data_IF_855928956290
#
_entry.id   IF_855928956290
#
_cell.length_a   1.000
_cell.length_b   1.000
_cell.length_c   1.000
_cell.angle_alpha   90.00
_cell.angle_beta   90.00
_cell.angle_gamma   90.00
#
_symmetry.space_group_name_H-M   'P 1'
#
loop_
_entity.id
_entity.type
_entity.pdbx_description
1 polymer ?
#
# COMPACT_ATOMS: atom_id res chain seq x y z
N UNK A 1 -11.98 -7.67 7.75
CA UNK A 1 -12.03 -7.71 6.16
C UNK A 1 -12.50 -6.84 5.59
N UNK A 2 -12.87 -5.48 5.90
CA UNK A 2 -13.54 -4.72 5.25
C UNK A 2 -11.99 -3.36 4.71
N UNK A 3 -10.70 -4.12 5.51
CA UNK A 3 -9.28 -3.72 5.30
C UNK A 3 -9.04 -3.61 3.72
N UNK A 4 -9.24 -5.02 3.15
CA UNK A 4 -9.09 -5.55 1.65
C UNK A 4 -10.09 -5.03 1.15
N UNK A 5 -10.94 -3.97 1.15
CA UNK A 5 -11.65 -3.02 0.20
C UNK A 5 -10.76 -1.53 0.13
N UNK A 6 -9.46 -1.70 0.87
CA UNK A 6 -8.78 -0.10 0.59
C UNK A 6 -8.28 -0.35 -1.15
N UNK A 7 -8.25 -0.94 -1.83
CA UNK A 7 -8.14 -0.95 -3.16
C UNK A 7 -9.04 -0.21 -3.89
N UNK A 8 -9.70 -0.54 -3.56
CA UNK A 8 -11.64 0.02 -4.47
C UNK A 8 -11.34 1.82 -3.55
N UNK A 9 -11.28 2.18 -3.23
CA UNK A 9 -11.18 3.49 -2.33
C UNK A 9 -10.32 4.16 -2.93
N UNK A 10 -8.64 4.03 -2.73
CA UNK A 10 -7.94 3.73 -3.53
C UNK A 10 -8.29 4.39 -5.18
N UNK A 11 -9.05 3.64 -5.83
CA UNK A 11 -9.22 3.68 -7.21
C UNK A 11 -10.30 4.78 -7.54
N UNK A 12 -11.18 4.81 -6.36
CA UNK A 12 -12.09 6.10 -6.45
C UNK A 12 -11.63 7.57 -6.41
N UNK A 13 -10.77 7.81 -5.23
CA UNK A 13 -9.95 8.93 -5.21
C UNK A 13 -8.86 8.89 -6.17
N UNK A 14 -8.40 8.32 -6.93
CA UNK A 14 -7.30 7.96 -8.27
C UNK A 14 -8.30 9.31 -9.49
N UNK A 15 -9.58 8.57 -9.84
CA UNK A 15 -10.36 8.93 -10.77
C UNK A 15 -10.93 10.86 -10.20
N UNK A 16 -11.28 10.56 -9.33
CA UNK A 16 -11.52 11.92 -8.69
C UNK A 16 -10.94 12.81 -8.56
N UNK A 17 -9.32 12.83 -8.57
CA UNK A 17 -8.57 13.46 -8.67
C UNK A 17 -7.52 13.55 -9.95
N UNK A 18 -8.07 12.77 -11.03
CA UNK A 18 -7.90 12.70 -12.18
C UNK A 18 -6.61 12.19 -12.45
N UNK A 19 -6.00 11.44 -11.48
CA UNK A 19 -4.34 10.71 -11.61
C UNK A 19 -4.51 10.03 -12.26
N UNK A 20 -5.50 9.14 -12.63
CA UNK A 20 -5.82 7.81 -13.46
C UNK A 20 -6.85 8.16 -14.23
N UNK A 21 -6.92 7.24 -15.60
CA UNK A 21 -8.14 7.33 -16.36
C UNK A 21 -9.16 6.54 -16.03
N UNK A 22 -10.54 6.58 -16.27
CA UNK A 22 -11.93 5.71 -16.05
C UNK A 22 -11.28 4.84 -16.81
N UNK A 23 -10.72 3.76 -16.92
CA UNK A 23 -11.30 2.17 -17.71
C UNK A 23 -11.88 1.33 -17.07
N UNK A 24 -12.81 0.89 -17.51
CA UNK A 24 -13.95 -0.60 -17.36
C UNK A 24 -12.66 -1.63 -16.93
N UNK A 25 -11.83 -1.60 -18.01
CA UNK A 25 -10.83 -2.88 -17.39
C UNK A 25 -9.99 -2.80 -16.28
N UNK A 26 -10.08 -1.87 -15.68
CA UNK A 26 -8.93 -1.16 -14.57
C UNK A 26 -10.20 -1.56 -12.86
N UNK A 27 -11.34 -1.26 -13.55
CA UNK A 27 -12.71 -1.30 -12.35
C UNK A 27 -12.65 -2.74 -11.97
N UNK A 28 -12.88 -3.17 -13.29
CA UNK A 28 -12.86 -4.93 -13.42
C UNK A 28 -11.83 -5.75 -12.41
N UNK A 29 -10.49 -5.48 -12.80
CA UNK A 29 -9.50 -6.41 -12.07
C UNK A 29 -9.25 -5.63 -10.72
N UNK A 30 -9.75 -4.35 -10.68
CA UNK A 30 -9.47 -4.28 -8.89
C UNK A 30 -10.95 -4.93 -8.09
N UNK A 31 -12.16 -5.17 -8.92
CA UNK A 31 -13.16 -5.72 -8.49
C UNK A 31 -12.80 -7.30 -7.86
N UNK A 32 -12.45 -7.90 -9.11
CA UNK A 32 -11.89 -9.53 -8.94
C UNK A 32 -10.69 -9.46 -8.01
N UNK A 33 -9.82 -8.66 -7.64
CA UNK A 33 -8.77 -8.81 -6.71
C UNK A 33 -9.55 -8.78 -5.17
N UNK A 34 -10.15 -7.63 -5.29
CA UNK A 34 -10.96 -7.17 -3.98
C UNK A 34 -11.94 -8.62 -3.56
N UNK A 35 -12.32 -9.13 -4.10
CA UNK A 35 -13.35 -10.46 -4.22
C UNK A 35 -12.87 -11.75 -3.53
N UNK A 36 -11.63 -11.66 -4.43
CA UNK A 36 -10.44 -12.82 -4.44
C UNK A 36 -9.93 -12.67 -2.50
N UNK A 37 -9.52 -11.42 -1.98
CA UNK A 37 -8.88 -10.92 -0.76
C UNK A 37 -10.43 -11.60 0.52
N UNK A 38 -11.59 -10.92 0.17
CA UNK A 38 -12.58 -11.02 0.86
C UNK A 38 -12.84 -12.82 1.06
N UNK A 39 -12.79 -13.66 0.34
CA UNK A 39 -12.88 -14.62 -0.25
C UNK A 39 -11.58 -15.60 0.39
N UNK A 40 -10.59 -15.00 0.70
CA UNK A 40 -9.36 -15.89 1.58
C UNK A 40 -9.88 -15.52 2.99
N UNK A 41 -11.04 -14.89 3.02
CA UNK A 41 -11.10 -14.54 5.24
C UNK A 41 -12.47 -14.62 4.93
N UNK A 42 -13.49 -15.33 3.97
CA UNK A 42 -14.66 -15.74 4.71
C UNK A 42 -14.74 -17.04 5.87
N UNK A 43 -15.29 -16.63 6.66
CA UNK A 43 -14.64 -17.43 7.60
C UNK A 43 -15.43 -17.08 9.22
N UNK A 44 -14.80 -15.44 9.62
CA UNK A 44 -14.47 -14.87 10.82
C UNK A 44 -16.02 -15.02 11.07
N UNK A 45 -16.07 -15.50 12.34
CA UNK A 45 -17.90 -15.62 13.16
C UNK A 45 -18.03 -14.33 14.16
N UNK A 46 -17.19 -13.57 14.41
CA UNK A 46 -17.17 -12.03 15.69
C UNK A 46 -17.30 -11.20 14.57
N UNK A 47 -18.82 -10.83 14.24
CA UNK A 47 -19.09 -9.33 13.67
C UNK A 47 -19.32 -8.77 14.50
N UNK A 48 -18.44 -6.93 14.57
CA UNK A 48 -19.06 -6.15 15.51
C UNK A 48 -18.83 -4.65 14.77
N UNK A 49 -19.97 -4.20 14.70
CA UNK A 49 -20.73 -2.83 13.76
C UNK A 49 -19.69 -1.58 14.04
N UNK A 50 -19.18 -1.51 15.31
CA UNK A 50 -18.56 -0.60 15.37
C UNK A 50 -17.14 -0.62 14.94
N UNK A 51 -16.36 -1.66 15.24
CA UNK A 51 -15.09 -2.12 14.11
C UNK A 51 -15.58 -2.25 13.26
N UNK A 52 -16.47 -2.88 12.23
CA UNK A 52 -16.42 -2.54 10.95
C UNK A 52 -16.66 -1.13 10.54
N UNK A 53 -17.16 0.12 11.19
CA UNK A 53 -17.71 1.73 10.56
C UNK A 53 -16.01 2.14 10.51
N UNK A 54 -15.36 1.70 11.79
CA UNK A 54 -13.67 2.34 12.27
C UNK A 54 -12.83 1.42 10.67
N UNK A 55 -13.02 0.55 10.52
CA UNK A 55 -12.21 -0.10 9.18
C UNK A 55 -12.50 0.37 8.10
N UNK A 56 -13.81 0.64 7.78
CA UNK A 56 -14.50 1.47 6.12
C UNK A 56 -13.83 2.74 6.67
N UNK A 57 -14.17 3.61 7.91
CA UNK A 57 -13.69 4.93 7.65
C UNK A 57 -12.20 4.93 7.35
N UNK A 58 -11.20 4.13 7.67
CA UNK A 58 -10.02 3.86 8.01
C UNK A 58 -9.32 3.36 7.01
N UNK A 59 -10.52 2.67 6.16
CA UNK A 59 -10.22 2.08 4.53
C UNK A 59 -10.29 3.48 3.32
N UNK A 60 -11.10 4.63 3.54
CA UNK A 60 -11.65 5.57 2.87
C UNK A 60 -10.48 6.45 3.05
N UNK A 61 -9.76 6.97 3.92
CA UNK A 61 -8.78 7.81 4.63
C UNK A 61 -7.69 7.21 4.02
N UNK A 62 -7.38 5.83 4.20
CA UNK A 62 -5.94 5.70 3.35
C UNK A 62 -5.99 6.02 2.43
N UNK A 63 -7.58 5.43 1.79
CA UNK A 63 -7.16 5.59 -0.18
C UNK A 63 -6.65 6.86 -0.58
N UNK A 64 -7.67 8.08 0.06
CA UNK A 64 -7.41 9.66 0.69
C UNK A 64 -5.87 10.10 0.72
N UNK A 65 -5.84 9.36 1.26
CA UNK A 65 -4.13 10.01 1.68
C UNK A 65 -3.03 9.82 0.97
N UNK A 66 -3.06 8.06 0.05
CA UNK A 66 -1.98 7.90 -0.33
C UNK A 66 -2.56 8.61 -2.50
N UNK A 67 -3.67 9.28 -2.43
CA UNK A 67 -3.84 10.02 -3.66
C UNK A 67 -3.27 11.31 -3.42
N UNK A 68 -3.54 11.78 -2.30
CA UNK A 68 -2.84 13.09 -1.86
C UNK A 68 -1.52 13.15 -2.22
N UNK A 69 -1.12 11.88 -1.48
CA UNK A 69 0.52 11.64 -1.55
C UNK A 69 1.30 11.74 -3.13
N UNK A 70 0.46 10.73 -3.81
CA UNK A 70 0.80 11.11 -5.63
C UNK A 70 0.75 12.18 -5.72
N UNK A 71 -0.40 13.16 -5.48
CA UNK A 71 -0.75 14.13 -6.16
C UNK A 71 0.54 14.87 -5.85
N UNK A 72 1.11 15.39 -4.47
CA UNK A 72 2.35 15.84 -3.85
C UNK A 72 3.45 15.40 -4.93
N UNK A 73 4.24 14.30 -4.74
CA UNK A 73 4.95 13.78 -5.54
C UNK A 73 5.01 14.11 -6.85
N UNK A 74 3.94 14.14 -7.89
CA UNK A 74 3.95 13.91 -8.94
C UNK A 74 3.73 15.44 -9.52
N UNK A 75 2.88 16.22 -8.90
CA UNK A 75 2.45 17.69 -9.25
C UNK A 75 2.76 18.52 -9.09
N UNK A 76 3.62 18.65 -8.05
CA UNK A 76 4.55 19.59 -7.46
C UNK A 76 5.66 19.43 -7.61
N UNK A 77 6.26 21.05 -8.25
CA UNK A 77 7.69 20.94 -8.93
C UNK A 77 8.68 20.93 -7.59
N UNK A 78 9.83 20.70 -7.39
CA UNK A 78 10.27 20.60 -6.26
C UNK A 78 10.11 19.33 -5.18
N UNK A 79 9.36 18.84 -4.61
CA UNK A 79 8.83 17.72 -4.01
C UNK A 79 8.67 16.40 -4.84
N UNK A 80 10.20 16.32 -5.67
CA UNK A 80 10.02 15.20 -7.10
C UNK A 80 10.44 14.31 -6.01
N UNK A 81 11.58 14.66 -4.82
CA UNK A 81 12.46 13.68 -4.17
C UNK A 81 11.53 12.91 -2.70
N UNK A 82 11.08 11.81 -3.15
CA UNK A 82 10.36 10.57 -2.39
C UNK A 82 11.37 11.20 -0.71
N UNK A 83 12.32 11.15 -0.34
CA UNK A 83 12.60 11.52 0.55
C UNK A 83 12.84 12.68 1.40
N UNK A 84 12.59 14.26 0.37
CA UNK A 84 12.28 15.36 0.53
C UNK A 84 10.99 15.31 1.55
N UNK A 85 9.56 14.22 0.33
CA UNK A 85 8.20 15.06 0.83
C UNK A 85 8.28 13.93 2.54
N UNK A 86 9.07 12.87 2.69
CA UNK A 86 9.14 11.88 3.60
C UNK A 86 9.77 12.93 4.73
N UNK A 87 10.96 13.81 4.40
CA UNK A 87 11.16 14.74 5.63
C UNK A 87 10.28 15.96 6.19
N UNK A 88 9.16 16.30 4.97
CA UNK A 88 8.29 17.34 5.73
C UNK A 88 7.56 16.61 6.46
N UNK A 89 6.49 15.41 5.92
CA UNK A 89 5.88 14.68 6.18
C UNK A 89 6.11 13.56 8.20
N UNK A 90 6.93 13.41 8.06
CA UNK A 90 7.51 12.61 9.43
C UNK A 90 7.60 13.13 11.02
N UNK A 91 7.35 14.28 10.65
CA UNK A 91 7.84 14.72 11.93
C UNK A 91 6.18 15.44 12.50
N UNK A 92 5.30 15.82 11.47
CA UNK A 92 3.99 16.16 11.64
C UNK A 92 3.40 14.53 12.14
N UNK A 93 3.32 13.73 11.43
CA UNK A 93 3.22 11.84 11.35
C UNK A 93 3.71 12.10 13.20
N UNK A 94 4.83 12.05 13.56
CA UNK A 94 5.86 11.88 14.87
C UNK A 94 4.83 12.40 15.86
N UNK A 95 4.36 13.80 16.15
CA UNK A 95 4.20 14.35 16.84
C UNK A 95 2.31 14.00 16.92
N UNK A 96 1.65 13.79 15.83
CA UNK A 96 0.26 13.18 15.93
C UNK A 96 0.29 11.84 16.80
N UNK A 97 1.18 10.88 16.27
CA UNK A 97 1.20 9.48 16.75
C UNK A 97 1.65 9.44 18.08
N UNK A 98 2.11 10.30 18.58
CA UNK A 98 2.77 10.45 20.32
C UNK A 98 1.62 11.18 20.94
N UNK A 99 0.90 12.06 20.64
CA UNK A 99 -0.48 12.89 21.29
C UNK A 99 -1.16 11.49 21.26
N UNK A 100 -1.47 10.69 19.90
CA UNK A 100 -2.82 9.74 20.47
C UNK A 100 -2.07 8.16 21.20
N UNK A 101 -0.72 8.27 21.12
CA UNK A 101 -0.33 7.43 22.12
C UNK A 101 -0.70 7.33 23.65
N UNK A 102 -0.06 8.66 24.04
CA UNK A 102 -1.08 9.82 24.67
C UNK A 102 -2.05 9.21 25.67
N UNK A 103 -2.83 9.64 24.54
CA UNK A 103 -4.35 9.67 25.57
C UNK A 103 -5.08 8.35 25.31
N UNK A 104 -4.53 7.46 24.39
CA UNK A 104 -5.26 6.13 24.26
C UNK A 104 -4.57 4.82 25.65
N UNK A 105 -2.60 5.08 25.25
CA UNK A 105 -2.20 4.10 25.56
C UNK A 105 -1.44 4.27 27.12
N UNK A 106 -1.24 5.63 27.69
CA UNK A 106 -1.06 5.42 28.68
C UNK A 106 0.38 5.19 28.99
N UNK A 107 1.12 6.16 28.52
CA UNK A 107 2.42 4.81 28.22
C UNK A 107 3.47 5.05 29.78
N UNK A 108 3.18 6.04 30.65
CA UNK A 108 3.81 5.82 31.53
C UNK A 108 3.10 4.57 32.89
N UNK A 109 1.89 4.16 32.84
CA UNK A 109 1.54 2.99 33.45
C UNK A 109 2.33 1.99 32.74
N UNK A 110 2.21 2.09 31.15
CA UNK A 110 2.76 0.60 30.59
C UNK A 110 4.30 0.20 31.61
N UNK A 111 5.24 1.80 30.86
CA UNK A 111 6.47 1.50 31.56
C UNK A 111 6.95 1.38 32.70
N UNK A 112 5.79 1.25 33.88
CA UNK A 112 6.23 1.20 35.07
C UNK A 112 5.36 -0.47 35.57
N UNK A 113 4.92 -1.33 35.10
CA UNK A 113 3.87 -1.97 35.27
C UNK A 113 4.50 -3.19 34.12
N UNK A 114 5.56 -2.91 33.14
CA UNK A 114 6.05 -4.24 32.02
C UNK A 114 7.29 -4.67 32.65
N UNK A 115 7.20 -5.82 32.80
CA UNK A 115 8.65 -6.63 32.96
C UNK A 115 10.01 -6.89 31.96
N UNK A 116 9.91 -6.11 31.07
CA UNK A 116 10.87 -5.95 29.87
C UNK A 116 11.41 -4.78 29.92
N UNK A 117 11.04 -3.60 31.38
CA UNK A 117 12.17 -2.25 31.50
C UNK A 117 12.22 -2.42 32.74
N UNK A 118 12.34 -4.14 33.50
CA UNK A 118 12.65 -3.86 34.57
C UNK A 118 14.53 -3.92 35.13
N UNK A 119 14.80 -4.46 34.07
CA UNK A 119 16.75 -4.56 33.94
C UNK A 119 17.40 -4.54 32.90
N UNK A 120 18.47 -3.37 33.00
CA UNK A 120 18.97 -2.73 31.89
C UNK A 120 18.98 -3.72 30.33
N UNK A 121 19.54 -5.13 30.92
CA UNK A 121 19.86 -5.82 29.47
C UNK A 121 18.16 -6.05 28.72
N UNK A 122 17.03 -6.03 29.51
CA UNK A 122 15.70 -6.69 28.90
C UNK A 122 15.42 -5.54 28.38
N UNK A 123 15.28 -4.03 28.97
CA UNK A 123 15.00 -2.53 28.72
C UNK A 123 15.87 -2.47 26.99
N UNK A 124 17.53 -2.89 27.18
CA UNK A 124 18.32 -2.61 25.65
C UNK A 124 17.81 -3.62 24.53
N UNK A 125 17.36 -4.66 25.05
CA UNK A 125 16.78 -5.89 24.00
C UNK A 125 15.88 -5.43 23.32
N UNK A 126 14.55 -4.92 24.40
CA UNK A 126 13.48 -4.20 23.79
C UNK A 126 13.64 -2.92 22.76
N UNK A 127 14.42 -2.02 23.17
CA UNK A 127 14.76 -0.54 22.72
C UNK A 127 15.49 -1.09 21.07
N UNK A 128 16.36 -1.80 21.25
CA UNK A 128 17.05 -2.57 19.42
C UNK A 128 15.61 -3.20 18.98
N UNK A 129 14.91 -4.15 19.70
CA UNK A 129 13.78 -4.38 18.36
C UNK A 129 12.98 -3.74 17.67
N UNK A 130 12.48 -2.42 18.99
CA UNK A 130 11.76 -1.45 18.81
C UNK A 130 12.58 -0.37 17.24
N UNK A 131 13.31 -0.17 17.67
CA UNK A 131 14.73 0.38 16.57
C UNK A 131 14.64 -0.39 15.14
N UNK A 132 15.11 -1.19 15.58
CA UNK A 132 15.34 -1.97 14.38
C UNK A 132 13.86 -2.06 13.81
N UNK A 133 12.68 -2.77 14.61
CA UNK A 133 11.31 -2.94 13.53
C UNK A 133 10.87 -0.89 12.83
N UNK A 134 11.46 -0.10 13.65
CA UNK A 134 11.21 1.39 13.37
C UNK A 134 11.89 2.03 11.93
N UNK A 135 13.26 1.29 12.27
CA UNK A 135 14.36 1.31 10.72
C UNK A 135 13.75 0.51 9.35
N UNK A 136 13.03 -0.78 9.59
CA UNK A 136 11.97 -1.32 8.56
C UNK A 136 10.93 -0.57 8.21
N UNK A 137 10.35 -0.31 9.17
CA UNK A 137 8.86 0.77 8.72
C UNK A 137 9.62 1.92 7.70
N UNK A 138 11.02 2.33 8.28
CA UNK A 138 10.93 3.97 7.47
C UNK A 138 11.54 3.25 6.19
N UNK A 139 12.42 2.42 6.25
CA UNK A 139 12.63 1.37 4.52
C UNK A 139 11.29 1.23 3.78
N UNK A 140 10.88 0.39 4.70
CA UNK A 140 9.02 0.22 3.53
C UNK A 140 8.40 1.83 3.20
N UNK A 141 8.37 2.54 4.12
CA UNK A 141 8.04 3.91 3.87
C UNK A 141 8.32 4.79 2.35
N UNK A 142 10.08 4.46 2.58
CA UNK A 142 10.66 5.36 1.74
C UNK A 142 10.61 4.42 0.50
N UNK A 143 10.05 3.28 0.19
CA UNK A 143 10.19 1.95 -0.96
C UNK A 143 8.78 2.60 -1.82
N UNK A 144 7.72 2.83 -0.61
CA UNK A 144 6.22 2.58 -1.06
C UNK A 144 6.05 4.45 -1.54
N UNK A 145 6.82 5.23 -1.23
CA UNK A 145 7.01 7.04 -1.39
C UNK A 145 7.77 6.75 -2.58
N UNK A 146 8.90 6.02 -3.11
CA UNK A 146 9.32 5.61 -4.41
C UNK A 146 8.89 5.17 -5.18
N UNK A 147 7.81 3.95 -4.76
CA UNK A 147 7.04 3.35 -6.17
C UNK A 147 5.80 4.27 -6.20
N UNK A 148 5.12 5.16 -5.56
CA UNK A 148 4.16 6.33 -5.93
C UNK A 148 4.96 7.29 -7.23
N UNK A 149 6.17 7.81 -6.78
CA UNK A 149 6.76 8.44 -7.86
C UNK A 149 6.80 8.02 -9.42
N UNK A 150 7.44 6.70 -9.26
CA UNK A 150 7.64 6.59 -10.23
C UNK A 150 6.51 5.47 -11.25
N UNK A 151 5.26 5.53 -10.26
CA UNK A 151 4.35 4.66 -11.16
C UNK A 151 2.69 5.29 -10.46
N UNK A 152 1.82 4.69 -9.83
CA UNK A 152 0.64 5.14 -9.07
C UNK A 152 0.38 4.71 -8.04
N UNK A 153 -0.39 5.69 -7.13
CA UNK A 153 -1.17 4.98 -5.69
C UNK A 153 -1.89 3.35 -6.40
N UNK A 154 -2.45 3.47 -7.70
CA UNK A 154 -3.19 2.38 -7.70
C UNK A 154 -2.06 1.36 -7.98
N UNK A 155 -1.20 1.29 -8.60
CA UNK A 155 0.17 0.65 -9.13
C UNK A 155 0.55 0.36 -7.13
N UNK A 156 0.76 1.00 -6.53
CA UNK A 156 1.23 1.30 -5.24
C UNK A 156 -0.02 0.12 -4.10
N UNK A 157 -1.46 0.24 -4.51
CA UNK A 157 -2.42 -0.77 -3.79
C UNK A 157 -2.05 -2.49 -4.10
N UNK A 158 -1.93 -2.35 -5.48
CA UNK A 158 -1.45 -3.74 -6.06
C UNK A 158 -0.36 -4.31 -5.68
N UNK A 159 0.89 -3.97 -5.26
CA UNK A 159 1.70 -3.96 -4.87
C UNK A 159 1.97 -4.49 -3.36
N UNK A 160 0.86 -3.71 -2.55
CA UNK A 160 0.94 -4.01 -1.64
C UNK A 160 -0.23 -5.40 -1.02
N UNK A 161 -1.51 -5.71 -1.91
CA UNK A 161 -1.86 -6.90 -1.90
C UNK A 161 -0.80 -8.40 -2.33
N UNK A 162 0.09 -7.84 -3.37
CA UNK A 162 0.88 -8.85 -3.76
C UNK A 162 2.02 -8.98 -2.10
N UNK A 163 2.63 -8.25 -1.55
CA UNK A 163 2.90 -8.45 -0.99
C UNK A 163 1.90 -9.14 0.71
N UNK A 164 1.25 -8.27 0.61
CA UNK A 164 0.48 -9.58 1.80
C UNK A 164 0.13 -11.03 1.37
N UNK A 165 -0.41 -11.58 -0.33
CA UNK A 165 -0.18 -12.89 -0.68
C UNK A 165 0.91 -13.31 -0.08
N UNK A 166 2.20 -13.06 -0.34
CA UNK A 166 3.62 -13.34 -0.30
C UNK A 166 3.74 -14.10 1.61
N UNK A 167 3.38 -13.20 2.38
CA UNK A 167 2.84 -13.00 3.28
C UNK A 167 2.42 -14.01 4.01
N UNK A 168 1.16 -14.59 3.75
CA UNK A 168 0.20 -15.42 3.76
C UNK A 168 0.77 -17.12 3.26
N UNK A 169 1.06 -16.52 2.10
CA UNK A 169 2.27 -17.98 1.86
C UNK A 169 3.21 -18.42 2.57
N UNK A 170 3.97 -17.51 2.81
CA UNK A 170 5.28 -17.54 3.84
C UNK A 170 4.70 -18.51 4.88
N UNK A 171 3.56 -18.01 5.39
CA UNK A 171 2.97 -18.32 6.92
C UNK A 171 3.02 -19.95 6.87
N UNK A 172 1.86 -19.65 5.87
CA UNK A 172 1.64 -21.59 5.52
C UNK A 172 2.35 -22.59 5.25
N UNK A 173 3.49 -22.10 4.76
CA UNK A 173 4.47 -22.88 4.28
C UNK A 173 5.56 -23.25 5.30
N UNK A 174 5.72 -22.25 6.53
CA UNK A 174 6.71 -22.40 7.58
C UNK A 174 5.91 -22.96 8.69
N UNK A 175 4.21 -22.40 9.19
CA UNK A 175 3.71 -22.70 10.53
C UNK A 175 2.77 -23.87 10.04
N UNK A 176 2.61 -24.74 8.53
CA UNK A 176 1.75 -25.42 8.35
C UNK A 176 0.70 -25.08 8.90
N UNK A 177 0.33 -24.25 8.73
CA UNK A 177 -1.24 -24.12 8.88
C UNK A 177 -2.31 -24.81 8.04
N UNK A 178 -3.52 -24.86 8.59
CA UNK A 178 -4.79 -25.52 8.00
C UNK A 178 -5.17 -24.52 6.88
N UNK A 179 -4.46 -24.39 5.58
CA UNK A 179 -6.10 -23.71 4.72
C UNK A 179 -7.21 -24.49 4.65
N UNK A 180 -8.19 -23.45 4.94
CA UNK A 180 -9.39 -24.13 4.12
C UNK A 180 -9.92 -23.71 2.30
N UNK A 181 -10.50 -24.52 2.11
CA UNK A 181 -10.60 -24.62 1.07
C UNK A 181 -11.01 -23.10 -0.19
N UNK A 182 -11.87 -22.64 0.94
CA UNK A 182 -11.92 -20.99 0.41
C UNK A 182 -11.34 -20.34 0.39
N UNK A 183 -10.20 -20.32 1.43
CA UNK A 183 -8.93 -19.25 1.50
C UNK A 183 -7.81 -19.41 0.83
N UNK A 184 -7.77 -21.27 0.39
CA UNK A 184 -6.71 -21.13 -0.67
C UNK A 184 -7.45 -20.81 -2.45
N UNK A 185 -9.22 -20.82 -2.41
CA UNK A 185 -9.83 -20.17 -3.91
C UNK A 185 -9.45 -18.94 -3.72
N UNK A 186 -9.47 -18.06 -3.02
CA UNK A 186 -9.72 -16.73 -3.12
C UNK A 186 -7.93 -16.46 -2.91
N UNK A 187 -7.19 -16.92 -2.75
CA UNK A 187 -5.50 -16.35 -3.21
C UNK A 187 -4.93 -17.15 -4.12
N UNK A 188 -5.68 -17.99 -5.27
CA UNK A 188 -5.58 -18.52 -7.11
C UNK A 188 -6.13 -16.94 -7.01
N UNK A 189 -7.61 -16.68 -6.57
CA UNK A 189 -8.19 -15.93 -7.51
C UNK A 189 -7.59 -13.89 -7.46
N UNK A 190 -6.75 -14.17 -6.07
CA UNK A 190 -6.19 -12.87 -6.11
C UNK A 190 -4.90 -12.39 -6.52
N UNK A 191 -4.23 -13.95 -6.53
CA UNK A 191 -2.84 -13.62 -7.67
C UNK A 191 -3.56 -13.64 -9.18
N UNK A 192 -4.43 -13.97 -9.51
CA UNK A 192 -4.32 -14.42 -11.15
C UNK A 192 -4.88 -12.65 -11.31
N UNK A 193 -5.87 -12.17 -10.28
CA UNK A 193 -6.38 -10.76 -10.34
C UNK A 193 -4.96 -9.82 -10.68
N UNK A 194 -3.75 -9.97 -9.80
CA UNK A 194 -2.70 -9.55 -9.67
C UNK A 194 -1.83 -9.60 -11.14
N UNK A 195 -1.78 -10.87 -11.19
CA UNK A 195 -1.10 -10.97 -13.07
C UNK A 195 -2.17 -10.53 -13.84
N UNK A 196 -3.14 -10.29 -13.99
CA UNK A 196 -3.99 -9.83 -15.07
C UNK A 196 -3.46 -7.93 -15.20
N UNK A 197 -3.53 -7.31 -14.10
CA UNK A 197 -3.10 -6.20 -13.50
C UNK A 197 -1.69 -5.93 -14.63
N UNK A 198 -0.68 -6.58 -13.99
CA UNK A 198 0.36 -6.37 -14.53
C UNK A 198 0.69 -6.56 -15.57
N UNK A 199 0.21 -7.20 -16.31
CA UNK A 199 0.12 -7.75 -17.52
C UNK A 199 -0.93 -6.51 -18.34
N UNK A 200 -1.39 -6.20 -17.84
CA UNK A 200 -2.70 -5.12 -18.74
C UNK A 200 -1.67 -3.41 -18.55
N UNK A 201 -0.87 -3.58 -17.64
CA UNK A 201 0.01 -2.08 -17.25
C UNK A 201 1.43 -2.32 -18.38
N UNK A 202 1.83 -3.36 -18.31
CA UNK A 202 2.48 -3.64 -19.66
C UNK A 202 2.25 -2.94 -20.72
N UNK A 203 1.23 -3.80 -21.26
CA UNK A 203 1.07 -3.40 -22.72
C UNK A 203 0.40 -2.30 -22.59
N UNK A 204 -0.11 -1.65 -22.01
CA UNK A 204 -0.32 0.14 -21.61
C UNK A 204 1.18 0.75 -22.11
N UNK A 205 1.81 0.66 -20.79
CA UNK A 205 3.47 0.94 -21.26
C UNK A 205 3.86 1.17 -22.58
N UNK A 206 3.64 -0.34 -23.31
CA UNK A 206 4.17 -0.56 -24.32
C UNK A 206 3.08 -0.02 -25.32
N UNK A 207 1.98 0.24 -25.65
CA UNK A 207 1.03 1.41 -26.48
C UNK A 207 1.43 2.40 -26.72
N UNK A 208 1.98 3.51 -25.43
CA UNK A 208 2.51 4.75 -25.37
C UNK A 208 3.94 4.99 -25.69
N UNK A 209 4.46 4.25 -25.36
CA UNK A 209 6.07 3.87 -26.22
C UNK A 209 5.62 4.09 -27.35
N UNK A 210 4.87 3.43 -28.12
CA UNK A 210 5.06 2.74 -29.50
C UNK A 210 4.05 4.57 -30.13
N UNK A 211 2.97 4.97 -29.68
CA UNK A 211 2.66 6.42 -29.85
C UNK A 211 3.77 7.23 -29.66
N UNK A 212 4.85 7.44 -28.85
CA UNK A 212 5.76 8.34 -28.87
C UNK A 212 6.92 8.18 -30.10
N UNK A 213 7.23 7.21 -30.18
CA UNK A 213 7.77 6.94 -30.94
C UNK A 213 7.36 7.32 -32.45
N UNK A 214 6.07 7.21 -32.95
CA UNK A 214 5.54 7.44 -33.92
C UNK A 214 5.19 9.45 -34.36
N UNK A 215 5.29 9.51 -32.92
CA UNK A 215 5.08 11.07 -32.88
C UNK A 215 6.42 11.88 -33.23
N UNK A 216 7.54 11.41 -33.75
CA UNK A 216 8.44 11.49 -33.59
C UNK A 216 8.65 11.91 -34.81
N UNK A 217 8.79 13.83 -35.19
CA UNK A 217 9.14 13.84 -36.89
C UNK A 217 9.92 13.08 -37.15
N UNK A 218 10.32 12.35 -38.31
CA UNK A 218 11.42 11.85 -39.11
C UNK A 218 12.12 13.18 -39.40
N UNK A 219 13.30 13.07 -38.70
CA UNK A 219 14.64 14.45 -39.46
C UNK A 219 14.68 13.35 -41.21
N UNK A 220 14.11 13.82 -41.79
CA UNK A 220 14.42 13.49 -43.39
C UNK A 220 15.73 14.42 -43.12
N UNK A 221 16.58 13.16 -43.31
CA UNK A 221 18.14 13.89 -43.53
C UNK A 221 18.69 15.01 -45.13
N UNK A 222 18.30 15.87 -44.82
CA UNK A 222 18.45 16.76 -46.20
C UNK A 222 19.71 16.20 -46.12
N UNK A 223 20.26 15.94 -47.12
CA UNK A 223 21.43 15.58 -48.16
C UNK A 223 21.97 17.16 -48.16
N UNK A 224 23.43 16.94 -47.39
CA UNK A 224 24.11 17.95 -48.14
C UNK A 224 24.81 17.63 -49.48
N UNK A 225 24.53 18.37 -50.68
CA UNK A 225 25.58 18.55 -51.61
C UNK A 225 26.13 17.51 -52.30
#
# INVERSE_FOLDING_TARGET
>A
MVKSSTPIWVLIFAFMFGLEQPRLILIFIITVISLGVILTVAGETKFNLTGFLLVLGAAIVSGLRWSLTQMLLQKEEGMNNPVATLYYVSPIMFILMTILSLIFENPFHVFNTSKHFEDLGTGLETFLLMLLGGFLAFCMTIAEFALIKNTSTVTLSVAGISKEVVVISLSVLIYHDVLTPINLLGLVISISGIAGYNYYKIRKSSDDKKVRYHALPSHKNESLD
#
